data_IF_160871430243
#
_entry.id   IF_160871430243
#
_cell.length_a   1.000
_cell.length_b   1.000
_cell.length_c   1.000
_cell.angle_alpha   90.00
_cell.angle_beta   90.00
_cell.angle_gamma   90.00
#
_symmetry.space_group_name_H-M   'P 1'
#
loop_
_entity.id
_entity.type
_entity.pdbx_description
1 polymer ?
#
# COMPACT_ATOMS: atom_id res chain seq x y z
N UNK A 1 10.46 12.34 -18.18
CA UNK A 1 9.69 11.85 -18.86
C UNK A 1 8.20 12.22 -19.14
N UNK A 2 7.63 12.90 -19.61
CA UNK A 2 5.94 13.04 -19.50
C UNK A 2 5.34 12.18 -20.41
N UNK A 3 4.67 11.63 -19.52
CA UNK A 3 3.50 10.41 -19.98
C UNK A 3 2.43 11.30 -19.66
N UNK A 4 1.32 11.20 -20.15
CA UNK A 4 -0.34 11.40 -20.69
C UNK A 4 -0.68 9.81 -21.10
N UNK A 5 -1.79 9.61 -20.67
CA UNK A 5 -2.45 8.74 -21.02
C UNK A 5 -3.61 8.76 -21.47
N UNK A 6 -4.25 8.41 -22.60
CA UNK A 6 -5.59 9.09 -23.64
C UNK A 6 -6.31 7.13 -23.81
N UNK A 7 -6.99 6.51 -22.99
CA UNK A 7 -8.09 5.64 -23.40
C UNK A 7 -9.20 5.52 -22.25
N UNK A 8 -9.98 5.89 -22.62
CA UNK A 8 -11.10 5.48 -21.25
C UNK A 8 -12.13 4.27 -21.97
N UNK A 9 -11.58 3.04 -21.38
CA UNK A 9 -12.59 2.25 -21.06
C UNK A 9 -13.61 2.36 -19.86
N UNK A 10 -14.94 2.06 -20.26
CA UNK A 10 -16.06 2.22 -19.74
C UNK A 10 -16.04 1.06 -18.46
N UNK A 11 -15.83 1.20 -17.41
CA UNK A 11 -16.21 0.91 -15.47
C UNK A 11 -17.64 1.16 -15.61
N UNK A 12 -18.59 0.30 -15.37
CA UNK A 12 -19.49 -0.12 -15.21
C UNK A 12 -19.92 0.02 -13.84
N UNK A 13 -20.97 1.27 -13.04
CA UNK A 13 -21.12 1.21 -11.67
C UNK A 13 -21.65 0.14 -10.71
N UNK A 14 -20.91 -1.38 -11.05
CA UNK A 14 -20.87 -2.39 -9.71
C UNK A 14 -19.37 -2.12 -9.20
N UNK A 15 -18.56 -1.55 -9.65
CA UNK A 15 -16.95 -2.01 -9.43
C UNK A 15 -16.40 -0.46 -8.64
N UNK A 16 -17.40 0.57 -8.53
CA UNK A 16 -17.53 1.44 -6.95
C UNK A 16 -17.27 1.49 -6.07
N UNK A 17 -18.34 0.42 -5.46
CA UNK A 17 -18.70 -0.35 -3.83
C UNK A 17 -17.85 -1.10 -3.94
N UNK A 18 -16.72 -1.72 -4.48
CA UNK A 18 -16.20 -2.86 -3.95
C UNK A 18 -14.21 -2.23 -3.13
N UNK A 19 -14.81 -1.25 -3.35
CA UNK A 19 -12.96 -0.11 -3.24
C UNK A 19 -12.95 0.67 -1.77
N UNK A 20 -13.89 1.02 -0.90
CA UNK A 20 -13.89 1.85 0.44
C UNK A 20 -13.67 1.02 1.07
N UNK A 21 -13.45 -0.38 1.33
CA UNK A 21 -12.78 -1.11 2.68
C UNK A 21 -11.91 -2.42 2.45
N UNK A 22 -10.76 -1.67 1.60
CA UNK A 22 -9.83 -2.62 2.55
C UNK A 22 -9.09 -1.54 1.94
N UNK A 23 -7.69 -1.40 3.00
CA UNK A 23 -6.49 -1.06 2.70
C UNK A 23 -5.73 -2.04 1.91
N UNK A 24 -5.16 -2.08 0.62
CA UNK A 24 -4.35 -2.29 -0.30
C UNK A 24 -4.01 -2.23 -1.82
N UNK A 25 -3.07 -1.35 -2.14
CA UNK A 25 -2.58 -1.52 -3.37
C UNK A 25 -1.99 -2.77 -3.76
N UNK A 26 -2.89 -3.66 -4.51
CA UNK A 26 -2.78 -5.17 -5.43
C UNK A 26 -1.90 -4.78 -6.78
N UNK A 27 -0.85 -4.94 -6.18
CA UNK A 27 -0.02 -4.66 -7.63
C UNK A 27 -0.25 -6.26 -8.71
N UNK A 28 -1.24 -5.70 -9.20
CA UNK A 28 -1.88 -6.63 -10.65
C UNK A 28 -0.70 -7.60 -11.51
N UNK A 29 -0.02 -8.62 -11.40
CA UNK A 29 0.52 -9.29 -12.28
C UNK A 29 -0.44 -10.06 -13.32
N UNK A 30 0.06 -9.10 -14.40
CA UNK A 30 -1.09 -9.76 -15.51
C UNK A 30 0.12 -10.67 -16.01
N UNK A 31 -0.18 -11.87 -16.16
CA UNK A 31 0.36 -13.16 -16.77
C UNK A 31 0.38 -12.87 -18.51
N UNK A 32 1.72 -12.70 -18.79
CA UNK A 32 2.11 -12.58 -20.49
C UNK A 32 2.71 -14.14 -20.67
N UNK A 33 1.73 -14.47 -21.76
CA UNK A 33 2.21 -15.56 -22.56
C UNK A 33 3.78 -15.52 -22.57
N UNK A 34 4.61 -15.10 -22.45
CA UNK A 34 6.18 -15.00 -22.97
C UNK A 34 6.41 -16.61 -22.60
N UNK A 35 7.19 -17.51 -23.63
CA UNK A 35 7.68 -18.48 -22.76
C UNK A 35 9.02 -18.53 -21.88
N UNK A 36 8.68 -19.24 -20.48
CA UNK A 36 9.71 -18.21 -19.49
C UNK A 36 11.02 -19.01 -19.96
N UNK A 37 11.90 -18.40 -19.34
CA UNK A 37 13.43 -18.64 -19.94
C UNK A 37 13.51 -19.96 -19.59
N UNK A 38 13.95 -21.04 -19.57
CA UNK A 38 14.72 -22.08 -19.21
C UNK A 38 16.11 -22.11 -18.08
N UNK A 39 15.45 -21.04 -17.71
CA UNK A 39 16.59 -20.92 -16.77
C UNK A 39 16.41 -22.44 -15.67
N UNK A 40 17.35 -22.96 -14.87
CA UNK A 40 16.95 -23.80 -13.94
C UNK A 40 16.46 -23.50 -12.53
N UNK A 41 15.21 -23.95 -12.25
CA UNK A 41 14.00 -22.99 -10.73
C UNK A 41 15.10 -22.50 -10.35
N UNK A 42 15.10 -21.27 -9.39
CA UNK A 42 15.97 -21.00 -8.28
C UNK A 42 16.11 -21.78 -7.42
N UNK A 43 16.54 -22.60 -6.53
CA UNK A 43 16.95 -23.20 -5.44
C UNK A 43 15.77 -22.49 -4.33
N UNK A 44 14.91 -23.23 -3.74
CA UNK A 44 14.24 -22.54 -2.88
C UNK A 44 14.70 -21.85 -1.51
N UNK A 45 14.52 -20.62 -0.89
CA UNK A 45 15.17 -20.10 -0.02
C UNK A 45 15.12 -20.91 1.16
N UNK A 46 16.04 -20.88 1.87
CA UNK A 46 15.93 -21.32 3.98
C UNK A 46 15.38 -20.97 4.20
N UNK A 47 14.84 -19.43 4.70
CA UNK A 47 13.92 -18.55 4.92
C UNK A 47 13.11 -17.71 3.78
N UNK A 48 11.88 -17.65 4.20
CA UNK A 48 10.90 -16.81 3.15
C UNK A 48 11.29 -15.11 3.94
N UNK A 49 11.58 -15.01 5.11
CA UNK A 49 12.45 -13.59 5.87
C UNK A 49 13.84 -13.54 5.86
N UNK A 50 14.28 -12.08 5.13
CA UNK A 50 15.80 -11.99 5.45
C UNK A 50 16.27 -12.04 7.16
N UNK A 51 17.30 -11.74 7.33
CA UNK A 51 18.10 -12.05 8.53
C UNK A 51 17.47 -10.73 9.82
N UNK A 52 17.36 -11.43 11.03
CA UNK A 52 17.31 -10.47 12.07
C UNK A 52 17.93 -8.98 11.89
N UNK A 53 17.23 -8.23 12.76
CA UNK A 53 17.19 -6.85 12.59
C UNK A 53 18.39 -6.46 13.34
N UNK A 54 19.13 -4.96 12.36
CA UNK A 54 20.30 -4.30 12.68
C UNK A 54 20.10 -4.32 14.75
N UNK A 55 21.34 -4.13 15.44
CA UNK A 55 21.08 -3.87 16.98
C UNK A 55 20.65 -2.46 17.20
N UNK A 56 19.41 -2.78 18.12
CA UNK A 56 18.77 -1.42 18.62
C UNK A 56 20.17 -0.67 19.05
N UNK A 57 19.54 0.62 18.79
CA UNK A 57 19.66 1.70 19.74
C UNK A 57 19.56 1.67 21.61
N UNK A 58 20.21 1.61 22.40
CA UNK A 58 20.87 1.25 23.38
C UNK A 58 19.74 2.21 24.38
N UNK A 59 18.66 1.58 24.74
CA UNK A 59 17.39 1.95 25.70
C UNK A 59 17.86 2.12 27.37
N UNK A 60 17.47 3.02 27.99
CA UNK A 60 17.54 2.65 29.38
C UNK A 60 16.93 1.50 29.72
N UNK A 61 17.47 0.37 30.41
CA UNK A 61 17.43 -0.69 30.75
C UNK A 61 16.17 -0.29 32.16
N UNK A 62 16.03 0.01 33.01
CA UNK A 62 14.62 -0.01 33.33
C UNK A 62 13.46 0.61 32.62
N UNK A 63 13.39 1.03 31.41
CA UNK A 63 12.52 1.74 30.87
C UNK A 63 12.55 0.61 30.13
N UNK A 64 13.12 -0.15 29.20
CA UNK A 64 13.28 -1.25 28.48
C UNK A 64 12.24 -2.48 29.50
N UNK A 65 12.83 -2.62 30.31
CA UNK A 65 11.95 -3.36 31.48
C UNK A 65 10.41 -2.86 31.54
N UNK A 66 10.18 -2.16 31.87
CA UNK A 66 9.11 -1.52 31.80
C UNK A 66 8.11 -2.07 30.62
N UNK A 67 9.03 -1.29 29.35
CA UNK A 67 8.08 -1.42 28.43
C UNK A 67 7.40 -2.98 28.15
N UNK A 68 8.81 -3.65 28.15
CA UNK A 68 8.59 -5.22 27.89
C UNK A 68 7.66 -5.97 28.67
N UNK A 69 7.47 -5.91 29.63
CA UNK A 69 6.27 -6.24 31.07
C UNK A 69 5.29 -5.35 30.38
N UNK A 70 4.93 -4.40 29.98
CA UNK A 70 3.60 -3.72 29.37
C UNK A 70 3.45 -4.60 28.13
N UNK A 71 4.31 -4.70 27.51
CA UNK A 71 3.79 -5.13 25.99
C UNK A 71 3.57 -6.68 25.97
N UNK A 72 4.06 -7.52 26.83
CA UNK A 72 3.33 -8.97 27.57
C UNK A 72 2.19 -8.98 28.16
N UNK A 73 1.81 -7.82 28.96
CA UNK A 73 0.67 -7.87 30.11
C UNK A 73 -0.22 -7.45 28.86
N UNK A 74 -0.26 -6.75 28.24
CA UNK A 74 -1.59 -6.46 27.27
C UNK A 74 -0.98 -7.30 25.63
N UNK A 75 -0.38 -7.88 25.91
CA UNK A 75 -0.93 -8.95 24.45
C UNK A 75 -0.91 -8.08 22.89
N UNK A 76 -0.46 -6.44 22.92
CA UNK A 76 -0.62 -5.86 21.91
C UNK A 76 0.23 -6.28 20.72
N UNK A 77 1.77 -6.83 20.56
CA UNK A 77 2.60 -7.25 19.99
C UNK A 77 2.56 -8.52 19.52
N UNK A 78 1.56 -9.32 20.11
CA UNK A 78 1.34 -10.55 19.31
C UNK A 78 -0.13 -10.43 19.28
N UNK A 79 -1.05 -10.01 19.00
CA UNK A 79 -2.12 -9.41 18.55
C UNK A 79 -1.95 -8.87 17.36
N UNK A 80 -0.97 -7.87 17.20
CA UNK A 80 -0.61 -7.40 16.06
C UNK A 80 0.15 -8.04 14.84
N UNK A 81 1.02 -8.79 15.81
CA UNK A 81 1.82 -10.30 14.20
C UNK A 81 0.99 -11.29 13.86
N UNK A 82 0.06 -11.49 15.03
CA UNK A 82 -1.11 -12.45 14.80
C UNK A 82 -1.64 -12.29 13.86
N UNK A 83 -2.60 -10.66 13.38
CA UNK A 83 -3.10 -10.33 12.89
C UNK A 83 -2.46 -10.63 11.22
N UNK A 84 -1.54 -9.58 11.45
CA UNK A 84 -0.59 -9.48 10.02
C UNK A 84 -0.21 -10.74 9.68
N UNK A 85 0.22 -12.28 10.23
CA UNK A 85 0.44 -12.98 9.17
C UNK A 85 -0.76 -13.48 8.79
N UNK A 86 -1.76 -13.67 9.99
CA UNK A 86 -2.93 -14.58 8.93
C UNK A 86 -3.25 -14.11 7.52
N UNK A 87 -3.42 -12.33 7.72
CA UNK A 87 -3.67 -11.51 6.65
C UNK A 87 -2.72 -11.71 5.40
N UNK A 88 -1.30 -12.05 5.68
CA UNK A 88 -0.56 -12.40 4.74
C UNK A 88 -0.79 -13.40 4.31
N UNK A 89 -0.86 -14.45 5.01
CA UNK A 89 -1.31 -16.45 4.68
C UNK A 89 -2.64 -16.17 3.66
N UNK A 90 -3.36 -15.60 4.40
CA UNK A 90 -4.44 -15.28 3.19
C UNK A 90 -4.63 -14.73 2.50
N UNK A 91 -3.91 -13.80 2.39
CA UNK A 91 -3.83 -13.00 0.92
C UNK A 91 -2.88 -13.79 -0.26
N UNK A 92 -1.97 -14.51 0.29
CA UNK A 92 -0.67 -15.51 -0.71
C UNK A 92 -1.81 -16.80 -1.32
N UNK A 93 -2.64 -17.52 0.10
CA UNK A 93 -3.28 -18.58 -0.60
C UNK A 93 -4.59 -18.11 -1.54
N UNK A 94 -4.99 -16.80 -1.67
CA UNK A 94 -6.05 -16.22 -2.39
C UNK A 94 -4.97 -15.99 -3.78
N UNK A 95 -4.46 -15.32 -3.47
CA UNK A 95 -3.37 -14.54 -4.86
C UNK A 95 -2.49 -15.97 -5.60
N UNK A 96 -2.44 -16.86 -4.83
CA UNK A 96 -1.50 -18.17 -5.41
C UNK A 96 -1.99 -19.31 -6.01
N UNK A 97 -2.69 -19.71 -7.44
CA UNK A 97 -3.70 -21.23 -6.95
C UNK A 97 -3.09 -22.03 -6.71
N UNK A 98 -2.00 -22.18 -6.51
CA UNK A 98 -0.72 -23.42 -6.53
C UNK A 98 -0.08 -23.59 -5.26
N UNK A 99 -0.43 -22.96 -3.76
CA UNK A 99 -0.07 -22.81 -2.60
C UNK A 99 -0.30 -23.77 -1.86
N UNK A 100 0.38 -25.15 -1.45
CA UNK A 100 0.22 -26.29 -1.02
C UNK A 100 -0.19 -26.06 0.56
N UNK A 101 -1.07 -26.84 1.20
CA UNK A 101 -0.92 -26.33 2.92
C UNK A 101 0.33 -26.81 3.35
N UNK A 102 1.55 -27.04 3.37
CA UNK A 102 2.50 -27.11 3.37
C UNK A 102 3.35 -26.27 3.32
N UNK A 103 3.11 -25.29 2.23
CA UNK A 103 3.56 -23.80 1.84
C UNK A 103 2.67 -23.06 3.08
N UNK A 104 1.39 -23.21 3.70
CA UNK A 104 1.01 -22.41 4.45
C UNK A 104 1.81 -22.72 5.81
N UNK A 105 2.18 -23.80 5.67
CA UNK A 105 2.48 -24.27 7.49
C UNK A 105 3.74 -23.86 7.43
N UNK A 106 4.66 -23.42 6.40
CA UNK A 106 5.99 -23.31 6.43
C UNK A 106 5.59 -21.54 6.39
N UNK A 107 4.96 -21.08 6.17
CA UNK A 107 4.47 -19.61 6.17
C UNK A 107 3.80 -18.84 7.51
N UNK A 108 3.28 -19.89 8.16
CA UNK A 108 2.77 -19.76 9.58
C UNK A 108 3.70 -19.48 10.67
N UNK A 109 4.64 -20.43 10.41
CA UNK A 109 5.72 -20.96 11.00
C UNK A 109 6.84 -19.68 11.05
N UNK A 110 7.20 -19.49 10.01
CA UNK A 110 8.32 -18.31 10.01
C UNK A 110 7.46 -17.10 10.12
N UNK A 111 6.33 -16.43 9.95
CA UNK A 111 5.77 -15.31 10.42
C UNK A 111 5.58 -15.44 12.43
N UNK A 112 5.91 -16.77 12.54
CA UNK A 112 5.41 -16.26 13.98
C UNK A 112 6.67 -15.72 15.15
N UNK A 113 8.06 -15.26 14.16
CA UNK A 113 8.41 -14.43 14.35
C UNK A 113 8.40 -13.03 15.07
N UNK A 114 7.46 -12.92 15.75
CA UNK A 114 7.18 -11.27 15.98
C UNK A 114 8.68 -10.45 16.67
N UNK A 115 9.52 -10.65 16.94
CA UNK A 115 11.06 -9.85 17.26
C UNK A 115 11.17 -9.03 16.75
N UNK A 116 10.55 -8.78 15.31
CA UNK A 116 10.79 -6.91 14.87
C UNK A 116 9.67 -6.26 15.20
N UNK A 117 8.35 -6.75 15.50
CA UNK A 117 6.99 -5.88 15.53
C UNK A 117 7.51 -5.23 16.88
N UNK A 118 8.08 -6.30 18.05
CA UNK A 118 7.90 -6.39 19.33
C UNK A 118 9.13 -4.99 18.97
N UNK A 119 10.68 -5.22 19.15
CA UNK A 119 11.47 -4.09 19.05
C UNK A 119 11.02 -2.86 18.40
N UNK A 120 10.16 -2.70 16.98
CA UNK A 120 9.66 -1.71 16.80
C UNK A 120 8.69 -0.92 17.75
N UNK A 121 7.86 -1.66 18.64
CA UNK A 121 7.05 -1.21 19.53
C UNK A 121 7.84 -0.23 20.65
N UNK A 122 8.85 -1.26 21.38
CA UNK A 122 9.87 -0.91 22.54
C UNK A 122 10.45 0.15 22.05
N UNK A 123 10.48 0.36 20.88
CA UNK A 123 11.21 1.98 20.46
C UNK A 123 10.21 2.99 20.54
N UNK A 124 8.98 2.72 19.62
CA UNK A 124 7.37 3.52 19.61
C UNK A 124 7.54 4.22 21.75
N UNK A 125 7.39 3.03 22.05
CA UNK A 125 7.00 3.19 23.54
C UNK A 125 8.42 4.43 24.31
N UNK A 126 8.93 3.95 24.15
CA UNK A 126 10.54 4.60 24.72
C UNK A 126 10.30 5.91 24.09
N UNK A 127 10.13 6.04 22.39
CA UNK A 127 10.08 7.85 22.24
C UNK A 127 9.08 8.21 22.77
N UNK A 128 7.86 7.61 22.74
CA UNK A 128 6.67 8.39 23.41
C UNK A 128 5.95 8.45 24.88
N UNK A 129 6.81 7.89 25.54
CA UNK A 129 6.39 7.57 27.14
C UNK A 129 7.89 8.29 27.99
N UNK A 130 7.61 8.59 29.34
CA UNK A 130 8.36 8.62 30.32
C UNK A 130 8.12 7.40 30.85
N UNK A 131 9.52 7.12 31.78
CA UNK A 131 9.65 6.37 32.68
C UNK A 131 8.30 6.20 33.93
N UNK A 132 7.82 7.44 34.57
CA UNK A 132 6.40 7.32 35.22
C UNK A 132 5.33 7.13 34.17
N UNK A 133 5.12 7.83 33.29
CA UNK A 133 3.87 6.94 32.48
C UNK A 133 3.75 5.55 32.22
N UNK A 134 4.96 5.05 31.96
CA UNK A 134 5.13 3.49 31.48
C UNK A 134 4.66 2.40 32.82
N UNK A 135 5.44 3.27 34.35
CA UNK A 135 5.04 2.56 35.18
C UNK A 135 3.72 2.77 36.04
N UNK A 136 2.75 3.77 35.79
CA UNK A 136 1.82 4.15 36.06
C UNK A 136 0.80 3.12 35.41
N UNK A 137 0.97 3.03 33.69
CA UNK A 137 0.39 2.63 32.81
C UNK A 137 0.17 0.62 33.73
N UNK A 138 1.58 0.26 33.56
CA UNK A 138 2.20 -0.93 33.96
C UNK A 138 1.44 -0.95 35.33
N UNK A 139 1.15 -0.44 36.45
CA UNK A 139 0.59 -0.56 37.63
C UNK A 139 -1.27 -0.71 37.27
N UNK A 140 -1.44 0.40 36.65
CA UNK A 140 -3.12 0.14 35.98
C UNK A 140 -3.19 -0.93 35.88
N UNK A 141 -2.61 -1.49 34.99
CA UNK A 141 -3.05 -3.02 33.95
C UNK A 141 -2.84 -3.93 34.89
N UNK A 142 -1.82 -4.13 36.08
CA UNK A 142 -1.60 -5.05 36.74
C UNK A 142 -2.85 -5.31 38.04
N UNK A 143 -3.50 -4.01 38.14
CA UNK A 143 -5.20 -4.25 38.88
C UNK A 143 -6.04 -5.71 38.41
N UNK A 144 -6.98 -6.04 39.14
CA UNK A 144 -8.12 -6.45 38.99
C UNK A 144 -8.69 -5.62 37.78
N UNK A 145 -9.04 -4.87 37.73
CA UNK A 145 -10.07 -4.13 36.33
C UNK A 145 -9.44 -3.58 35.63
N UNK A 146 -7.72 -3.39 35.54
CA UNK A 146 -7.01 -3.32 34.30
C UNK A 146 -6.52 -4.80 33.37
N UNK A 147 -6.82 -6.12 34.19
CA UNK A 147 -6.67 -7.27 33.92
C UNK A 147 -8.44 -7.51 33.03
N UNK A 148 -9.62 -7.03 33.67
CA UNK A 148 -10.56 -7.11 33.43
C UNK A 148 -11.08 -6.65 31.84
N UNK A 149 -10.17 -5.43 31.92
CA UNK A 149 -10.30 -4.66 30.62
C UNK A 149 -9.55 -5.30 29.58
N UNK A 150 -8.34 -5.83 29.69
CA UNK A 150 -7.94 -6.50 28.83
C UNK A 150 -8.54 -7.62 28.18
N UNK A 151 -8.90 -8.14 29.29
CA UNK A 151 -10.18 -9.89 28.41
C UNK A 151 -11.08 -9.11 28.10
N UNK A 152 -11.77 -8.30 28.16
CA UNK A 152 -13.07 -7.94 27.66
C UNK A 152 -12.68 -7.08 26.64
N UNK A 153 -11.55 -6.26 26.37
CA UNK A 153 -11.81 -5.95 24.92
C UNK A 153 -11.94 -6.39 23.15
N UNK A 154 -11.25 -7.80 23.17
CA UNK A 154 -11.62 -8.23 22.44
C UNK A 154 -13.12 -8.45 21.83
N UNK A 155 -14.23 -8.82 23.00
CA UNK A 155 -15.59 -8.64 23.25
C UNK A 155 -16.14 -7.42 22.56
N UNK A 156 -15.82 -5.85 23.12
CA UNK A 156 -16.56 -5.22 22.89
C UNK A 156 -15.87 -4.08 21.20
N UNK A 157 -14.68 -5.06 20.89
CA UNK A 157 -14.26 -4.48 19.37
C UNK A 157 -14.97 -5.21 18.25
N UNK A 158 -15.37 -6.78 19.24
CA UNK A 158 -16.11 -7.64 18.21
C UNK A 158 -17.64 -7.17 17.97
N UNK A 159 -18.35 -7.02 18.90
CA UNK A 159 -19.52 -6.17 18.95
C UNK A 159 -19.18 -4.57 18.33
N UNK A 160 -18.70 -3.97 18.05
CA UNK A 160 -18.70 -2.71 17.91
C UNK A 160 -18.42 -2.60 15.92
N UNK A 161 -17.36 -3.67 15.83
CA UNK A 161 -17.64 -4.26 14.24
C UNK A 161 -18.64 -4.58 13.64
N UNK A 162 -19.49 -5.37 14.59
CA UNK A 162 -20.54 -6.07 14.55
C UNK A 162 -21.63 -4.99 13.87
N UNK A 163 -22.00 -4.19 14.89
CA UNK A 163 -22.80 -2.75 14.72
C UNK A 163 -22.36 -1.89 13.72
N UNK A 164 -21.17 -1.62 13.39
CA UNK A 164 -20.55 -0.78 12.67
C UNK A 164 -21.20 -1.86 10.92
N UNK A 165 -20.67 -2.83 10.66
CA UNK A 165 -21.19 -3.97 9.34
C UNK A 165 -22.67 -3.03 9.33
N UNK A 166 -23.03 -3.61 10.26
CA UNK A 166 -24.68 -3.79 10.44
C UNK A 166 -25.02 -2.23 9.67
N UNK A 167 -24.77 -0.79 10.79
CA UNK A 167 -25.07 0.31 9.76
C UNK A 167 -24.53 0.74 8.93
N UNK A 168 -23.28 -0.16 8.55
CA UNK A 168 -22.36 0.34 6.93
C UNK A 168 -23.41 -0.42 5.36
N UNK A 169 -23.75 -1.69 5.96
CA UNK A 169 -24.67 -2.37 5.10
C UNK A 169 -26.00 -1.52 4.60
N UNK A 170 -26.91 -0.80 5.68
CA UNK A 170 -28.46 -0.40 5.76
C UNK A 170 -27.78 1.11 5.22
N UNK A 171 -27.12 1.64 5.72
CA UNK A 171 -26.39 3.07 4.78
C UNK A 171 -25.99 2.67 2.91
N UNK A 172 -25.18 1.39 2.61
CA UNK A 172 -25.04 1.21 1.24
C UNK A 172 -26.16 1.12 0.68
N UNK A 173 -26.68 0.51 1.12
CA UNK A 173 -28.32 0.24 0.41
C UNK A 173 -29.15 1.65 0.28
N UNK A 174 -29.15 2.48 1.35
CA UNK A 174 -29.97 3.95 1.05
C UNK A 174 -29.14 4.25 0.21
N UNK A 175 -27.87 4.22 -0.07
CA UNK A 175 -27.21 5.04 -1.18
C UNK A 175 -27.20 4.70 -2.51
N UNK A 176 -27.05 3.23 -2.27
CA UNK A 176 -27.60 2.22 -3.73
C UNK A 176 -29.19 3.32 -4.04
N UNK A 177 -30.27 2.53 -3.43
CA UNK A 177 -31.67 3.27 -3.69
C UNK A 177 -31.41 4.90 -4.25
N UNK A 178 -31.16 5.28 -3.75
CA UNK A 178 -30.66 6.95 -4.06
C UNK A 178 -30.04 7.03 -5.20
N UNK A 179 -28.89 6.63 -5.62
CA UNK A 179 -28.09 6.68 -6.97
C UNK A 179 -29.16 5.80 -7.69
N UNK A 180 -30.25 4.94 -7.49
CA UNK A 180 -30.76 4.06 -8.37
C UNK A 180 -32.23 5.00 -8.76
N UNK A 181 -32.70 6.21 -7.81
CA UNK A 181 -34.01 6.12 -8.13
C UNK A 181 -33.36 8.04 -8.20
N UNK A 182 -32.43 8.62 -8.29
CA UNK A 182 -32.02 9.79 -8.74
C UNK A 182 -31.86 9.79 -10.72
N UNK A 183 -32.69 11.00 -11.05
CA UNK A 183 -32.87 11.05 -12.58
C UNK A 183 -31.33 11.35 -12.76
N UNK A 184 -30.73 10.40 -13.39
CA UNK A 184 -29.28 10.26 -14.30
C UNK A 184 -28.70 11.27 -14.31
N UNK A 185 -27.69 12.09 -13.56
CA UNK A 185 -27.18 13.26 -13.62
C UNK A 185 -26.58 13.25 -14.84
N UNK A 186 -26.99 14.79 -15.63
CA UNK A 186 -26.39 14.64 -17.18
C UNK A 186 -24.79 14.19 -17.04
N UNK A 187 -24.29 12.84 -17.37
CA UNK A 187 -22.81 12.46 -17.34
C UNK A 187 -22.21 13.83 -17.96
N UNK A 188 -21.39 14.30 -17.02
CA UNK A 188 -21.12 15.96 -17.20
C UNK A 188 -20.76 15.98 -18.86
N UNK A 189 -21.26 17.08 -19.54
CA UNK A 189 -21.59 16.91 -20.97
C UNK A 189 -20.00 16.73 -21.27
N UNK A 190 -19.50 15.54 -22.20
CA UNK A 190 -18.00 15.93 -22.54
C UNK A 190 -17.91 16.61 -23.28
N UNK A 191 -17.58 18.28 -22.88
CA UNK A 191 -17.75 19.05 -23.62
C UNK A 191 -16.78 18.41 -25.23
N UNK A 192 -17.53 18.27 -26.09
CA UNK A 192 -16.78 17.83 -27.52
C UNK A 192 -15.17 18.26 -27.56
N UNK A 193 -14.61 17.32 -27.23
CA UNK A 193 -13.04 17.80 -26.79
C UNK A 193 -12.52 18.68 -28.12
N UNK A 194 -12.35 20.19 -26.98
CA UNK A 194 -12.31 21.19 -28.19
C UNK A 194 -11.01 20.95 -29.17
N UNK A 195 -11.54 20.68 -30.40
CA UNK A 195 -10.12 20.08 -31.58
C UNK A 195 -8.95 20.35 -30.94
N UNK A 196 -8.13 19.26 -30.26
CA UNK A 196 -6.82 19.57 -29.70
C UNK A 196 -5.61 19.86 -30.86
N UNK A 197 -5.57 21.73 -30.58
CA UNK A 197 -4.52 22.09 -31.78
C UNK A 197 -3.29 21.37 -32.07
N UNK A 198 -3.39 21.23 -32.92
CA UNK A 198 -2.57 20.62 -33.86
C UNK A 198 -1.48 20.43 -32.92
N UNK A 199 -0.90 19.20 -32.94
CA UNK A 199 0.36 19.07 -31.91
C UNK A 199 1.48 20.47 -32.22
N UNK A 200 1.87 21.53 -31.52
CA UNK A 200 2.75 22.64 -31.93
C UNK A 200 4.28 22.16 -31.48
N UNK A 201 4.89 21.85 -32.76
CA UNK A 201 6.42 21.53 -32.77
C UNK A 201 7.19 22.47 -32.26
N UNK A 202 6.86 23.79 -31.60
CA UNK A 202 7.73 24.82 -31.08
C UNK A 202 7.57 24.57 -29.59
N UNK A 203 6.50 23.84 -29.13
CA UNK A 203 6.50 23.45 -27.97
C UNK A 203 8.04 22.28 -27.07
N UNK A 204 8.55 22.53 -27.70
CA UNK A 204 10.40 21.14 -27.36
C UNK A 204 11.04 22.57 -27.56
N UNK A 205 11.62 22.68 -26.30
CA UNK A 205 12.87 23.73 -26.07
C UNK A 205 13.99 23.13 -26.36
N UNK A 206 13.94 21.34 -26.43
CA UNK A 206 15.49 20.89 -26.20
C UNK A 206 16.05 21.42 -28.01
N UNK A 207 17.44 21.06 -27.73
CA UNK A 207 18.35 21.25 -29.17
C UNK A 207 18.01 19.60 -30.40
N UNK A 208 17.50 18.86 -29.96
CA UNK A 208 17.20 17.21 -30.17
C UNK A 208 16.11 17.24 -31.65
N UNK A 209 15.81 16.44 -31.92
CA UNK A 209 15.36 16.19 -33.22
C UNK A 209 14.00 15.36 -32.81
N UNK A 210 12.71 16.23 -32.96
CA UNK A 210 11.62 15.00 -32.45
C UNK A 210 11.11 13.98 -33.29
N UNK A 211 10.75 12.97 -32.00
CA UNK A 211 10.61 11.66 -32.51
C UNK A 211 9.17 11.20 -32.78
N UNK A 212 8.51 10.77 -33.59
CA UNK A 212 7.04 10.32 -33.53
C UNK A 212 7.05 9.39 -33.84
N UNK A 213 6.08 8.61 -32.64
CA UNK A 213 6.54 6.90 -32.69
C UNK A 213 4.99 6.52 -33.60
N UNK A 214 5.12 5.31 -33.68
CA UNK A 214 3.46 4.56 -34.01
C UNK A 214 1.97 5.00 -33.25
N UNK A 215 2.44 4.91 -32.22
CA UNK A 215 1.43 5.30 -31.58
C UNK A 215 0.40 6.56 -31.70
N UNK A 216 1.52 7.34 -32.38
CA UNK A 216 1.99 8.61 -32.49
C UNK A 216 2.19 9.64 -31.13
N UNK A 217 2.83 8.94 -30.02
CA UNK A 217 3.63 9.67 -29.33
C UNK A 217 4.63 10.45 -30.03
N UNK A 218 4.72 11.61 -29.44
CA UNK A 218 6.17 12.55 -29.94
C UNK A 218 7.08 12.67 -28.72
N UNK A 219 8.24 12.72 -28.62
CA UNK A 219 9.46 12.43 -28.02
C UNK A 219 10.63 13.55 -28.67
N UNK A 220 11.06 14.07 -27.25
CA UNK A 220 12.61 14.34 -28.05
C UNK A 220 13.87 14.43 -26.02
N UNK A 221 14.80 13.76 -26.86
CA UNK A 221 15.77 13.66 -25.97
C UNK A 221 16.41 15.21 -25.68
N UNK A 222 16.17 15.57 -24.15
CA UNK A 222 16.76 16.71 -24.00
C UNK A 222 18.60 16.65 -23.97
N UNK A 223 18.83 15.16 -23.38
CA UNK A 223 20.21 14.83 -23.08
C UNK A 223 20.10 13.30 -22.58
N UNK A 224 20.83 12.15 -23.65
CA UNK A 224 20.82 10.72 -23.49
C UNK A 224 21.99 10.77 -22.33
N UNK A 225 21.16 10.02 -21.86
CA UNK A 225 21.42 9.24 -20.37
C UNK A 225 22.67 7.75 -20.87
N UNK A 226 23.65 7.56 -20.12
CA UNK A 226 24.64 6.60 -20.43
C UNK A 226 24.05 5.41 -19.39
N UNK A 227 23.15 5.24 -19.16
CA UNK A 227 22.48 4.54 -18.05
C UNK A 227 21.75 2.87 -18.80
N UNK A 228 21.30 2.57 -18.11
CA UNK A 228 20.84 0.97 -18.82
C UNK A 228 19.35 1.55 -19.00
N UNK A 229 18.96 1.01 -20.30
CA UNK A 229 17.67 1.52 -20.93
C UNK A 229 16.50 0.60 -20.24
N UNK A 230 15.74 1.55 -19.75
CA UNK A 230 14.29 1.46 -19.11
C UNK A 230 13.65 0.13 -19.67
N UNK A 231 13.09 -0.95 -18.93
CA UNK A 231 12.54 -2.31 -19.74
C UNK A 231 11.11 -2.64 -18.89
N UNK A 232 10.15 -2.80 -19.66
CA UNK A 232 8.91 -3.58 -19.39
C UNK A 232 9.56 -4.04 -18.14
N UNK A 233 8.13 -3.96 -16.91
CA UNK A 233 7.90 -5.04 -15.94
C UNK A 233 9.28 -4.51 -15.31
N UNK A 234 9.77 -3.37 -15.28
CA UNK A 234 11.01 -2.85 -13.95
C UNK A 234 10.33 -1.79 -13.80
N UNK A 235 10.83 -1.52 -12.07
CA UNK A 235 10.36 0.08 -11.48
C UNK A 235 11.62 0.97 -12.64
N UNK A 236 10.85 2.07 -12.57
CA UNK A 236 11.55 3.42 -13.20
C UNK A 236 11.32 4.72 -11.89
N UNK A 237 12.30 5.13 -11.64
CA UNK A 237 12.35 6.00 -10.45
C UNK A 237 12.97 7.36 -11.02
N UNK A 238 11.91 8.39 -11.45
CA UNK A 238 11.81 9.97 -12.11
C UNK A 238 11.71 10.92 -11.84
N UNK A 239 12.10 12.13 -11.66
CA UNK A 239 11.77 13.01 -12.26
C UNK A 239 11.03 13.45 -12.98
N UNK A 240 9.85 14.41 -12.81
CA UNK A 240 8.86 14.45 -13.72
C UNK A 240 7.88 16.20 -13.76
N UNK A 241 7.52 16.62 -14.64
CA UNK A 241 6.81 18.01 -14.43
C UNK A 241 5.55 17.25 -15.23
N UNK A 242 4.08 17.81 -14.98
CA UNK A 242 3.06 17.65 -16.87
C UNK A 242 2.50 18.78 -16.70
N UNK A 243 2.61 19.34 -17.98
CA UNK A 243 1.63 20.25 -18.57
C UNK A 243 0.59 19.98 -19.18
N UNK A 244 -0.12 20.99 -19.60
CA UNK A 244 -1.13 21.09 -20.69
C UNK A 244 -0.34 21.80 -21.72
N UNK A 245 -1.11 21.79 -22.94
CA UNK A 245 -0.38 22.40 -24.10
C UNK A 245 -0.65 24.59 -24.42
N UNK A 246 -1.48 24.60 -23.05
CA UNK A 246 -1.58 25.87 -22.58
C UNK A 246 -0.33 26.23 -21.96
N UNK A 247 0.25 25.25 -21.26
CA UNK A 247 1.38 25.91 -20.28
C UNK A 247 0.60 25.27 -19.31
N UNK A 248 -0.77 25.28 -18.78
CA UNK A 248 -1.16 24.88 -17.66
C UNK A 248 -0.06 24.08 -16.78
N UNK A 249 0.64 23.45 -15.80
CA UNK A 249 1.05 22.90 -14.78
C UNK A 249 0.43 21.80 -14.24
N UNK A 250 -0.51 20.56 -14.08
CA UNK A 250 -1.45 19.79 -13.79
C UNK A 250 -1.00 18.74 -12.55
N UNK A 251 0.75 18.63 -12.84
CA UNK A 251 1.62 17.85 -11.71
C UNK A 251 2.88 18.03 -11.64
N UNK A 252 4.04 17.73 -10.61
CA UNK A 252 5.00 17.48 -10.55
C UNK A 252 6.06 17.49 -9.37
N UNK A 253 6.78 16.50 -9.77
CA UNK A 253 7.42 16.08 -8.56
C UNK A 253 8.76 16.46 -8.34
N UNK A 254 8.94 17.39 -8.66
CA UNK A 254 9.95 19.04 -8.53
C UNK A 254 9.56 19.66 -7.45
N UNK A 255 7.98 19.46 -7.46
CA UNK A 255 7.60 20.81 -6.76
C UNK A 255 7.78 19.98 -5.18
N UNK A 256 7.00 18.69 -4.80
CA UNK A 256 7.51 17.85 -3.71
C UNK A 256 9.15 17.89 -3.65
N UNK A 257 10.09 17.54 -4.19
CA UNK A 257 11.34 17.58 -4.15
C UNK A 257 11.82 15.95 -3.94
N UNK A 258 10.44 15.38 -4.61
CA UNK A 258 10.47 13.71 -4.04
C UNK A 258 10.38 13.13 -5.76
N UNK A 259 10.83 12.16 -5.54
CA UNK A 259 10.65 11.45 -7.46
C UNK A 259 9.47 10.32 -6.91
N UNK A 260 9.39 9.89 -8.34
CA UNK A 260 7.94 8.88 -8.38
C UNK A 260 8.80 7.57 -8.69
N UNK A 261 8.04 6.49 -8.38
CA UNK A 261 8.29 5.32 -9.32
C UNK A 261 7.33 4.82 -9.45
N UNK A 262 7.60 4.23 -11.06
CA UNK A 262 6.86 3.67 -11.66
C UNK A 262 7.08 2.29 -12.44
#
# INVERSE_FOLDING_TARGET
MRIKHGAATRLSIAAIVAALCSGMTAAAMAQTDAPMPTDPKPALPGSLIDPKPATAPKIDAAKEKTIRELLALTGEAKQRGGNIGEEMVAYFTRAAPNVTPADVAKMKTELADITPITEALVRSYDKNYTQADLDALLAFYKTPTGQKYLKQLPAVQADAKTAEREWGDKRAEGIVAYLRARPEAAAPKSEPAKPVKAFDKSAFKGNGKPVKTESGLVYEDMTVGTGAVATSGKTAVMHYTGTLTDGTKFDSSRDRNEPFDF
#
